data_IF_349101520007
#
_entry.id   IF_349101520007
#
_cell.length_a   1.000
_cell.length_b   1.000
_cell.length_c   1.000
_cell.angle_alpha   90.00
_cell.angle_beta   90.00
_cell.angle_gamma   90.00
#
_symmetry.space_group_name_H-M   'P 1'
#
loop_
_entity.id
_entity.type
_entity.pdbx_description
1 polymer ?
#
# COMPACT_ATOMS: atom_id res chain seq x y z
N UNK A 1 -5.21 -28.84 14.16
CA UNK A 1 -5.91 -28.34 14.71
C UNK A 1 -5.03 -28.58 15.98
N UNK A 2 -4.91 -27.62 16.72
CA UNK A 2 -4.80 -27.38 18.00
C UNK A 2 -4.99 -28.19 18.84
N UNK A 3 -3.80 -29.77 19.94
CA UNK A 3 -4.39 -30.18 20.99
C UNK A 3 -5.25 -29.74 21.97
N UNK A 4 -6.98 -29.85 22.09
CA UNK A 4 -6.80 -29.18 23.49
C UNK A 4 -6.42 -29.58 24.48
N UNK A 5 -5.79 -28.76 25.35
CA UNK A 5 -5.13 -28.81 26.79
C UNK A 5 -6.21 -29.43 27.41
N UNK A 6 -6.14 -29.86 29.02
CA UNK A 6 -7.34 -29.90 29.89
C UNK A 6 -6.73 -29.09 30.89
N UNK A 7 -8.25 -28.28 31.23
CA UNK A 7 -8.20 -27.43 32.55
C UNK A 7 -7.45 -27.39 33.92
N UNK A 8 -6.56 -28.13 34.37
CA UNK A 8 -5.92 -28.61 35.48
C UNK A 8 -5.50 -27.14 36.35
N UNK A 9 -5.77 -26.11 36.03
CA UNK A 9 -4.98 -24.96 36.55
C UNK A 9 -6.13 -23.80 36.83
N UNK A 10 -6.29 -24.36 38.29
CA UNK A 10 -6.93 -23.01 38.68
C UNK A 10 -6.81 -22.46 39.89
N UNK A 11 -6.76 -20.84 39.96
CA UNK A 11 -6.39 -19.85 40.32
C UNK A 11 -7.36 -19.10 40.18
N UNK A 12 -6.88 -18.26 41.29
CA UNK A 12 -7.96 -16.90 41.71
C UNK A 12 -6.84 -15.69 41.11
N UNK A 13 -7.41 -14.77 40.91
CA UNK A 13 -6.84 -13.57 39.70
C UNK A 13 -7.44 -12.05 40.36
N UNK A 14 -7.29 -11.68 40.82
CA UNK A 14 -7.95 -9.85 41.07
C UNK A 14 -7.01 -8.97 40.25
N UNK A 15 -8.24 -8.22 39.69
CA UNK A 15 -7.40 -7.42 38.48
C UNK A 15 -8.25 -5.83 39.13
N UNK A 16 -8.16 -5.24 38.09
CA UNK A 16 -8.98 -3.58 38.12
C UNK A 16 -10.08 -3.96 37.27
N UNK A 17 -11.34 -2.58 37.47
CA UNK A 17 -12.49 -3.15 36.78
C UNK A 17 -12.43 -2.78 35.24
N UNK A 18 -11.36 -1.57 34.74
CA UNK A 18 -11.03 -1.96 33.44
C UNK A 18 -10.24 -2.88 32.72
N UNK A 19 -9.35 -3.82 33.39
CA UNK A 19 -9.07 -5.25 33.08
C UNK A 19 -10.12 -6.10 32.54
N UNK A 20 -10.59 -6.47 33.60
CA UNK A 20 -11.91 -7.33 33.61
C UNK A 20 -13.20 -7.04 32.81
N UNK A 21 -13.32 -5.33 32.43
CA UNK A 21 -14.19 -5.12 31.26
C UNK A 21 -14.02 -5.66 29.77
N UNK A 22 -12.05 -4.98 29.63
CA UNK A 22 -11.67 -6.05 28.32
C UNK A 22 -11.54 -7.23 28.10
N UNK A 23 -11.40 -8.21 29.01
CA UNK A 23 -11.54 -9.54 28.85
C UNK A 23 -13.19 -9.93 28.77
N UNK A 24 -14.21 -9.29 28.86
CA UNK A 24 -15.39 -9.72 29.18
C UNK A 24 -15.75 -9.14 27.66
N UNK A 25 -15.18 -7.98 26.99
CA UNK A 25 -15.35 -7.94 25.46
C UNK A 25 -15.19 -8.89 24.38
N UNK A 26 -14.60 -9.99 25.22
CA UNK A 26 -13.98 -11.18 24.69
C UNK A 26 -15.17 -11.84 24.16
N UNK A 27 -15.11 -12.52 23.02
CA UNK A 27 -16.36 -13.58 22.66
C UNK A 27 -15.49 -15.15 23.83
N UNK A 28 -16.90 -15.54 24.20
CA UNK A 28 -16.55 -16.96 25.12
C UNK A 28 -17.54 -17.07 26.34
N UNK A 29 -18.12 -18.48 26.49
CA UNK A 29 -18.92 -18.56 27.49
C UNK A 29 -18.95 -18.23 28.65
N UNK A 30 -17.66 -18.07 28.90
CA UNK A 30 -17.51 -17.77 30.52
C UNK A 30 -15.89 -16.98 30.69
N UNK A 31 -15.99 -16.27 31.78
CA UNK A 31 -14.81 -15.32 32.30
C UNK A 31 -13.50 -16.03 31.74
N UNK A 32 -13.16 -17.02 32.09
CA UNK A 32 -12.12 -18.18 31.78
C UNK A 32 -12.04 -18.18 30.61
N UNK A 33 -12.81 -18.60 29.70
CA UNK A 33 -12.86 -18.86 28.41
C UNK A 33 -12.47 -17.31 27.56
N UNK A 34 -13.03 -16.41 27.62
CA UNK A 34 -12.62 -14.94 27.34
C UNK A 34 -11.22 -14.56 27.63
N UNK A 35 -10.75 -14.64 28.70
CA UNK A 35 -9.53 -14.65 29.09
C UNK A 35 -8.46 -15.83 28.13
N UNK A 36 -8.63 -16.97 28.34
CA UNK A 36 -7.92 -17.96 27.60
C UNK A 36 -7.87 -17.17 26.02
N UNK A 37 -9.04 -17.01 25.32
CA UNK A 37 -9.04 -16.26 24.11
C UNK A 37 -8.57 -15.09 23.87
N UNK A 38 -8.03 -14.07 24.88
CA UNK A 38 -7.44 -12.62 24.76
C UNK A 38 -6.19 -13.28 24.69
N UNK A 39 -5.93 -14.29 25.58
CA UNK A 39 -4.66 -14.16 25.82
C UNK A 39 -3.93 -15.06 24.32
N UNK A 40 -4.85 -15.59 23.70
CA UNK A 40 -4.39 -16.26 22.66
C UNK A 40 -4.77 -15.36 21.70
N UNK A 41 -5.39 -14.74 21.26
CA UNK A 41 -5.11 -13.46 20.34
C UNK A 41 -3.68 -12.76 20.77
N UNK A 42 -3.29 -11.86 21.21
CA UNK A 42 -2.49 -11.23 21.66
C UNK A 42 -1.23 -12.12 21.62
N UNK A 43 -0.99 -13.40 21.76
CA UNK A 43 0.51 -13.83 21.62
C UNK A 43 0.49 -14.67 20.35
N UNK A 44 -0.89 -14.89 19.35
CA UNK A 44 -0.62 -16.05 18.28
C UNK A 44 -1.83 -14.78 17.28
N UNK A 45 -2.36 -13.78 17.37
CA UNK A 45 -3.20 -13.16 16.33
C UNK A 45 -2.30 -11.94 15.85
N UNK A 46 -2.03 -11.61 16.95
CA UNK A 46 -1.39 -9.67 16.95
C UNK A 46 -0.18 -9.98 16.26
N UNK A 47 0.96 -10.80 16.49
CA UNK A 47 2.45 -11.05 16.10
C UNK A 47 1.87 -10.94 14.59
N UNK A 48 0.90 -12.06 14.22
CA UNK A 48 1.14 -12.26 12.67
C UNK A 48 0.33 -11.25 11.91
N UNK A 49 -0.54 -10.69 12.50
CA UNK A 49 -0.97 -9.75 12.11
C UNK A 49 -0.37 -8.34 11.83
N UNK A 50 0.78 -7.90 12.95
CA UNK A 50 1.92 -6.84 13.00
C UNK A 50 2.74 -7.25 11.45
N UNK A 51 3.09 -8.66 11.40
CA UNK A 51 4.12 -9.15 10.85
C UNK A 51 3.22 -9.28 8.99
N UNK A 52 1.84 -9.07 8.95
CA UNK A 52 1.14 -8.78 7.63
C UNK A 52 1.20 -7.20 6.98
N UNK A 53 0.71 -6.63 7.82
CA UNK A 53 1.18 -5.42 8.39
C UNK A 53 2.14 -4.48 7.42
N UNK A 54 3.09 -5.23 8.05
CA UNK A 54 4.68 -4.51 7.19
C UNK A 54 5.09 -5.06 6.37
N UNK A 55 4.48 -6.51 5.84
CA UNK A 55 4.10 -6.99 4.57
C UNK A 55 4.36 -6.13 3.25
N UNK A 56 2.74 -5.45 3.72
CA UNK A 56 1.84 -4.52 3.20
C UNK A 56 2.80 -3.65 2.68
N UNK A 57 3.21 -2.84 3.94
CA UNK A 57 3.70 -1.68 3.49
C UNK A 57 4.78 -1.54 3.14
N UNK A 58 6.23 -2.45 2.68
CA UNK A 58 6.97 -2.46 1.64
C UNK A 58 6.31 -2.99 0.11
N UNK A 59 5.11 -3.69 0.10
CA UNK A 59 4.60 -3.87 -1.05
C UNK A 59 4.46 -2.58 -1.20
N UNK A 60 3.38 -2.03 -0.95
CA UNK A 60 3.38 -0.57 -0.72
C UNK A 60 4.07 0.23 -1.15
N UNK A 61 5.43 0.52 -0.59
CA UNK A 61 6.55 1.25 -0.81
C UNK A 61 6.98 1.29 -2.11
N UNK A 62 7.15 -0.02 -2.48
CA UNK A 62 8.09 -1.08 -3.84
C UNK A 62 6.91 -0.25 -5.15
N UNK A 63 5.66 -0.56 -4.89
CA UNK A 63 4.92 -0.13 -5.77
C UNK A 63 4.30 1.14 -6.20
N UNK A 64 4.64 2.01 -5.07
CA UNK A 64 4.86 3.73 -4.86
C UNK A 64 6.17 3.91 -5.96
N UNK A 65 7.64 3.55 -5.45
CA UNK A 65 8.60 3.45 -6.17
C UNK A 65 8.85 2.99 -7.78
N UNK A 66 7.94 2.09 -8.35
CA UNK A 66 7.52 1.71 -9.47
C UNK A 66 6.53 2.24 -10.34
N UNK A 67 6.00 2.92 -9.78
CA UNK A 67 4.73 4.31 -10.40
C UNK A 67 5.73 4.99 -10.38
N UNK A 68 5.91 5.94 -9.59
CA UNK A 68 6.91 7.43 -9.74
C UNK A 68 7.97 6.78 -11.14
N UNK A 69 9.18 6.25 -11.28
CA UNK A 69 9.85 5.81 -12.10
C UNK A 69 9.12 5.73 -13.79
N UNK A 70 7.69 4.67 -13.60
CA UNK A 70 6.93 5.22 -14.97
C UNK A 70 6.27 6.21 -15.61
N UNK A 71 5.69 6.94 -14.51
CA UNK A 71 5.27 8.35 -14.45
C UNK A 71 6.26 9.45 -15.08
N UNK A 72 8.23 9.33 -14.44
CA UNK A 72 9.19 10.01 -15.02
C UNK A 72 9.39 9.45 -16.28
N UNK A 73 9.42 8.06 -16.79
CA UNK A 73 9.44 7.62 -18.03
C UNK A 73 8.68 8.23 -18.89
N UNK A 74 7.44 8.64 -18.46
CA UNK A 74 6.43 8.59 -19.17
C UNK A 74 6.61 10.21 -19.92
N UNK A 75 6.94 11.49 -19.15
CA UNK A 75 7.22 12.43 -18.46
C UNK A 75 8.01 12.92 -19.72
N UNK A 76 9.39 12.00 -19.63
CA UNK A 76 10.78 12.03 -20.38
C UNK A 76 10.31 11.56 -22.27
N UNK A 77 9.57 10.60 -21.94
CA UNK A 77 9.20 10.43 -23.62
C UNK A 77 7.96 11.34 -24.43
N UNK A 78 7.23 12.12 -23.50
CA UNK A 78 6.51 13.29 -23.95
C UNK A 78 7.14 14.42 -23.98
N UNK A 79 8.35 14.66 -23.21
CA UNK A 79 8.66 16.29 -23.49
C UNK A 79 9.40 15.76 -24.87
N UNK A 80 10.11 14.56 -24.84
CA UNK A 80 10.92 14.54 -26.20
C UNK A 80 9.83 14.28 -27.72
N UNK A 81 9.03 13.65 -27.62
CA UNK A 81 7.31 13.32 -28.75
C UNK A 81 7.84 15.19 -29.02
N UNK A 82 6.93 16.08 -27.63
CA UNK A 82 6.95 17.11 -27.88
C UNK A 82 7.94 18.34 -28.54
N UNK A 83 9.22 18.31 -28.34
CA UNK A 83 9.83 18.87 -28.67
C UNK A 83 10.59 18.58 -30.09
N UNK A 84 10.14 16.84 -30.27
CA UNK A 84 10.43 16.67 -32.16
C UNK A 84 9.23 17.23 -32.94
N UNK A 85 8.10 17.44 -32.52
CA UNK A 85 7.12 17.90 -33.23
C UNK A 85 6.89 19.15 -33.24
N UNK A 86 7.84 19.75 -32.44
CA UNK A 86 7.70 21.39 -32.27
C UNK A 86 8.72 21.63 -33.41
N UNK A 87 10.02 21.15 -32.98
CA UNK A 87 11.22 21.36 -34.87
C UNK A 87 10.71 20.82 -35.98
N UNK A 88 9.60 19.69 -36.09
CA UNK A 88 9.07 19.33 -37.69
C UNK A 88 8.11 20.56 -37.61
N UNK A 89 7.83 21.12 -36.77
CA UNK A 89 6.41 22.23 -37.06
C UNK A 89 7.17 23.69 -37.82
N UNK A 90 8.48 23.73 -37.00
CA UNK A 90 9.24 25.14 -37.19
C UNK A 90 10.20 24.96 -38.64
N UNK A 91 10.61 23.49 -39.59
CA UNK A 91 10.90 23.43 -40.55
C UNK A 91 9.76 23.17 -41.53
N UNK A 92 8.73 22.75 -41.49
CA UNK A 92 7.37 23.17 -42.29
C UNK A 92 7.25 24.44 -42.33
N UNK A 93 7.03 25.43 -41.61
CA UNK A 93 6.56 26.70 -41.81
C UNK A 93 7.74 27.57 -42.48
N UNK A 94 9.20 27.13 -42.16
CA UNK A 94 10.03 27.62 -43.21
C UNK A 94 9.89 27.32 -44.19
N UNK A 95 10.20 26.37 -44.88
CA UNK A 95 9.88 25.35 -46.25
C UNK A 95 8.36 26.15 -46.78
N UNK A 96 7.31 25.93 -46.17
CA UNK A 96 6.43 26.96 -46.86
C UNK A 96 6.64 27.96 -47.45
N UNK A 97 7.46 28.82 -46.54
CA UNK A 97 7.85 29.98 -46.51
C UNK A 97 9.06 30.06 -48.04
N UNK A 98 9.35 29.58 -48.08
CA UNK A 98 10.24 29.50 -48.96
C UNK A 98 9.62 28.96 -50.53
N UNK A 99 9.07 28.42 -50.64
CA UNK A 99 8.04 27.99 -51.65
C UNK A 99 7.55 28.86 -52.30
N UNK A 100 6.82 29.96 -51.08
CA UNK A 100 6.22 30.95 -51.30
C UNK A 100 7.03 31.86 -52.22
N UNK A 101 8.17 32.18 -51.47
CA UNK A 101 8.93 32.87 -52.32
C UNK A 101 9.37 32.96 -53.66
N UNK A 102 9.94 31.48 -53.85
CA UNK A 102 9.93 30.90 -55.46
C UNK A 102 8.53 30.75 -56.17
N UNK A 103 7.38 31.12 -56.03
CA UNK A 103 6.28 31.16 -57.08
C UNK A 103 6.10 32.86 -57.45
N UNK A 104 6.46 33.51 -55.89
CA UNK A 104 6.53 35.12 -56.47
C UNK A 104 7.83 36.10 -57.46
N UNK A 105 8.66 35.30 -57.49
CA UNK A 105 9.83 35.37 -57.93
C UNK A 105 9.99 34.64 -59.59
N UNK A 106 8.85 34.01 -59.70
CA UNK A 106 8.50 32.91 -61.25
C UNK A 106 7.33 33.58 -61.79
#
# INVERSE_FOLDING_TARGET
MKKKENKDVSKSVRMTKTVYDYVNSIEGEGFNQKFENMVNLCFEEVPKRINEIKNLDEMIKSEKKRLEKLKNEIYDKQSKSLNLVNNLEYHLKSAIENVKKMEKDS
#
